data_IF_455535798381
#
_entry.id   IF_455535798381
#
_cell.length_a   1.000
_cell.length_b   1.000
_cell.length_c   1.000
_cell.angle_alpha   90.00
_cell.angle_beta   90.00
_cell.angle_gamma   90.00
#
_symmetry.space_group_name_H-M   'P 1'
#
loop_
_entity.id
_entity.type
_entity.pdbx_description
1 polymer ?
#
# COMPACT_ATOMS: atom_id res chain seq x y z
N UNK A 1 9.68 26.80 22.60
CA UNK A 1 10.47 28.14 22.08
C UNK A 1 11.53 27.40 22.14
N UNK A 2 11.90 25.86 21.80
CA UNK A 2 12.93 25.31 21.16
C UNK A 2 13.39 24.98 19.65
N UNK A 3 12.60 25.53 18.89
CA UNK A 3 12.48 25.22 17.17
C UNK A 3 12.91 26.18 16.97
N UNK A 4 13.19 27.52 17.19
CA UNK A 4 12.72 28.63 16.10
C UNK A 4 14.64 28.60 15.45
N UNK A 5 15.50 28.73 16.58
CA UNK A 5 16.77 28.99 15.95
C UNK A 5 17.83 28.11 15.51
N UNK A 6 16.75 26.82 15.25
CA UNK A 6 17.74 25.79 14.24
C UNK A 6 17.23 26.00 13.02
N UNK A 7 16.60 26.69 12.47
CA UNK A 7 15.98 26.75 10.68
C UNK A 7 16.77 27.71 10.38
N UNK A 8 17.58 27.05 9.45
CA UNK A 8 18.35 28.40 8.75
C UNK A 8 17.97 28.91 8.39
N UNK A 9 18.28 30.05 7.57
CA UNK A 9 17.70 31.05 6.85
C UNK A 9 17.16 30.83 5.63
N UNK A 10 16.15 30.96 5.01
CA UNK A 10 15.15 30.30 4.74
C UNK A 10 15.79 30.70 2.70
N UNK A 11 16.11 32.16 2.65
CA UNK A 11 17.26 32.03 1.38
C UNK A 11 18.00 31.38 0.46
N UNK A 12 19.08 30.75 2.14
CA UNK A 12 19.84 29.48 2.14
C UNK A 12 19.27 28.48 1.76
N UNK A 13 18.08 27.61 2.21
CA UNK A 13 17.35 26.88 2.04
C UNK A 13 17.42 26.73 0.43
N UNK A 14 16.18 28.14 0.02
CA UNK A 14 15.50 27.95 -1.40
C UNK A 14 17.10 28.01 -2.53
N UNK A 15 18.08 28.44 -2.14
CA UNK A 15 19.52 28.43 -2.99
C UNK A 15 19.87 26.92 -2.84
N UNK A 16 19.91 26.29 -1.63
CA UNK A 16 20.27 24.46 -1.70
C UNK A 16 18.95 24.17 -2.75
N UNK A 17 18.01 23.84 -2.33
CA UNK A 17 16.54 23.33 -2.73
C UNK A 17 17.47 23.63 -4.76
N UNK A 18 17.39 24.91 -5.63
CA UNK A 18 18.16 25.39 -6.33
C UNK A 18 19.02 24.39 -7.01
N UNK A 19 20.16 23.74 -5.85
CA UNK A 19 21.68 23.08 -6.50
C UNK A 19 20.77 21.85 -6.60
N UNK A 20 20.13 21.58 -5.50
CA UNK A 20 20.30 19.94 -5.67
C UNK A 20 18.79 19.68 -6.72
N UNK A 21 17.95 20.99 -7.01
CA UNK A 21 17.44 20.32 -8.65
C UNK A 21 18.04 20.08 -9.72
N UNK A 22 19.37 21.09 -9.90
CA UNK A 22 19.85 20.72 -10.80
C UNK A 22 20.93 19.16 -10.79
N UNK A 23 21.48 19.05 -9.66
CA UNK A 23 21.79 17.91 -9.70
C UNK A 23 20.67 16.51 -9.82
N UNK A 24 19.14 16.77 -9.78
CA UNK A 24 18.55 15.52 -10.20
C UNK A 24 18.47 15.91 -12.08
N UNK A 25 18.99 16.76 -12.55
CA UNK A 25 18.81 16.83 -13.69
C UNK A 25 19.87 15.89 -14.03
N UNK A 26 21.17 15.96 -13.96
CA UNK A 26 22.66 15.42 -14.12
C UNK A 26 22.59 14.27 -13.48
N UNK A 27 21.94 13.90 -12.87
CA UNK A 27 21.78 12.07 -12.19
C UNK A 27 21.44 11.19 -13.51
N UNK A 28 22.80 10.62 -13.35
CA UNK A 28 22.55 9.38 -14.29
C UNK A 28 21.86 7.89 -13.81
N UNK A 29 22.27 8.37 -12.76
CA UNK A 29 21.22 6.59 -11.56
C UNK A 29 20.10 7.16 -11.41
N UNK A 30 18.94 5.92 -11.51
CA UNK A 30 18.00 6.53 -10.68
C UNK A 30 17.63 6.55 -9.33
N UNK A 31 18.66 5.61 -8.82
CA UNK A 31 18.47 5.44 -7.45
C UNK A 31 19.08 6.89 -6.55
N UNK A 32 20.08 7.73 -7.53
CA UNK A 32 20.73 8.91 -6.95
C UNK A 32 19.68 10.34 -7.28
N UNK A 33 18.84 9.96 -8.19
CA UNK A 33 17.45 10.74 -8.64
C UNK A 33 16.87 11.01 -7.50
N UNK A 34 16.00 9.93 -7.07
CA UNK A 34 14.77 9.44 -6.05
C UNK A 34 16.23 10.34 -4.87
N UNK A 35 16.83 9.83 -4.36
CA UNK A 35 17.45 10.23 -2.97
C UNK A 35 17.80 11.89 -3.03
N UNK A 36 18.00 12.54 -4.25
CA UNK A 36 17.60 13.42 -4.26
C UNK A 36 16.08 14.61 -4.63
N UNK A 37 15.34 13.61 -4.69
CA UNK A 37 13.92 13.95 -4.94
C UNK A 37 13.79 14.24 -3.59
N UNK A 38 13.72 13.26 -2.76
CA UNK A 38 13.74 13.09 -1.32
C UNK A 38 14.77 13.84 -0.39
N UNK A 39 15.68 14.06 -1.05
CA UNK A 39 16.25 15.88 0.11
C UNK A 39 15.60 17.34 -0.86
N UNK A 40 14.90 17.38 -1.80
CA UNK A 40 14.09 18.28 -2.29
C UNK A 40 12.99 18.69 -1.12
N UNK A 41 11.93 17.38 -1.25
CA UNK A 41 10.86 17.16 -0.99
C UNK A 41 10.76 17.79 1.27
N UNK A 42 11.77 17.06 1.54
CA UNK A 42 12.23 17.34 3.28
C UNK A 42 12.80 18.81 3.18
N UNK A 43 13.35 19.57 2.01
CA UNK A 43 13.66 20.64 2.21
C UNK A 43 12.69 21.82 1.86
N UNK A 44 11.75 21.88 0.79
CA UNK A 44 10.83 22.18 0.25
C UNK A 44 9.77 22.18 1.36
N UNK A 45 8.98 21.27 1.88
CA UNK A 45 8.41 20.87 2.24
C UNK A 45 8.23 21.05 3.28
N UNK A 46 9.14 21.32 4.33
CA UNK A 46 8.80 21.43 5.78
C UNK A 46 9.48 19.93 6.41
N UNK A 47 9.37 20.52 7.72
CA UNK A 47 9.53 18.84 8.48
C UNK A 47 8.53 18.89 9.69
N UNK A 48 7.27 17.50 9.50
CA UNK A 48 6.58 17.47 10.30
C UNK A 48 7.41 16.43 11.56
N UNK A 49 6.65 16.39 12.93
CA UNK A 49 7.30 15.69 13.59
C UNK A 49 5.68 15.09 14.36
N UNK A 50 5.90 13.78 14.19
CA UNK A 50 4.71 12.58 14.74
C UNK A 50 5.27 12.42 16.26
N UNK A 51 4.94 12.83 17.35
CA UNK A 51 5.03 12.53 18.48
C UNK A 51 4.43 10.78 18.97
N UNK A 52 5.74 10.10 19.24
CA UNK A 52 4.84 8.72 19.65
C UNK A 52 5.15 8.65 21.01
N UNK A 53 4.41 8.00 22.01
CA UNK A 53 4.39 7.66 23.56
C UNK A 53 3.49 6.29 23.75
N UNK A 54 3.98 6.01 25.29
CA UNK A 54 3.56 4.73 25.22
C UNK A 54 3.84 4.73 26.65
N UNK A 55 2.99 3.76 27.22
CA UNK A 55 3.57 2.96 29.27
C UNK A 55 4.92 2.42 28.66
N UNK A 56 4.89 1.83 27.97
CA UNK A 56 6.38 0.65 28.17
C UNK A 56 6.93 0.79 26.97
N UNK A 57 8.41 0.76 26.94
CA UNK A 57 9.37 0.66 25.45
C UNK A 57 8.65 -0.35 24.63
N UNK A 58 8.65 -1.36 24.89
CA UNK A 58 8.14 -2.61 23.89
C UNK A 58 7.33 -1.63 22.98
N UNK A 59 6.03 -1.19 23.65
CA UNK A 59 4.39 -0.51 23.26
C UNK A 59 5.19 0.74 22.46
N UNK A 60 6.13 1.38 22.94
CA UNK A 60 6.26 2.33 21.84
C UNK A 60 7.04 2.14 20.51
N UNK A 61 7.95 0.85 20.65
CA UNK A 61 8.80 0.34 19.65
C UNK A 61 7.36 0.04 18.12
N UNK A 62 6.64 0.00 19.48
CA UNK A 62 5.35 -0.95 18.32
C UNK A 62 4.62 -0.10 17.41
N UNK A 63 4.01 0.84 18.30
CA UNK A 63 3.91 2.28 17.75
C UNK A 63 4.34 2.83 17.20
N UNK A 64 5.89 3.14 16.95
CA UNK A 64 6.80 3.91 16.09
C UNK A 64 6.65 2.94 14.87
N UNK A 65 6.72 1.42 15.03
CA UNK A 65 6.88 0.85 13.99
C UNK A 65 5.72 0.96 13.22
N UNK A 66 4.53 1.09 13.45
CA UNK A 66 3.00 1.05 13.10
C UNK A 66 2.82 2.29 12.16
N UNK A 67 3.68 3.60 12.51
CA UNK A 67 3.23 5.05 12.10
C UNK A 67 4.36 4.67 10.86
N UNK A 68 5.47 4.41 11.20
CA UNK A 68 6.27 4.12 10.02
C UNK A 68 6.08 3.31 8.82
N UNK A 69 5.24 2.52 8.80
CA UNK A 69 4.56 1.57 7.82
C UNK A 69 3.56 2.19 7.30
N UNK A 70 2.73 3.05 8.31
CA UNK A 70 1.21 3.88 7.76
C UNK A 70 2.44 4.91 6.58
N UNK A 71 3.18 5.33 7.14
CA UNK A 71 3.85 6.60 6.47
C UNK A 71 4.20 5.61 5.09
N UNK A 72 5.19 4.78 5.21
CA UNK A 72 5.48 4.09 3.52
C UNK A 72 4.67 3.85 3.19
N UNK A 73 3.11 3.17 2.78
CA UNK A 73 2.30 3.02 2.47
C UNK A 73 1.62 4.40 2.24
N UNK A 74 1.54 5.58 2.89
CA UNK A 74 1.33 6.59 1.77
C UNK A 74 1.59 7.30 1.20
N UNK A 75 3.16 6.81 1.20
CA UNK A 75 4.14 7.32 0.06
C UNK A 75 4.11 7.08 -1.18
N UNK A 76 3.83 5.71 -0.96
CA UNK A 76 3.45 4.67 -2.23
C UNK A 76 2.83 4.59 -3.07
N UNK A 77 1.01 5.20 -2.10
CA UNK A 77 -0.24 5.24 -2.26
C UNK A 77 -0.42 6.83 -3.11
N UNK A 78 1.26 7.73 -2.96
CA UNK A 78 0.48 8.98 -3.91
C UNK A 78 1.93 8.93 -5.11
N UNK A 79 2.29 8.16 -5.05
CA UNK A 79 3.74 7.80 -6.18
C UNK A 79 2.35 6.99 -7.20
N UNK A 80 2.06 5.97 -6.78
CA UNK A 80 1.97 4.85 -7.78
C UNK A 80 0.35 4.86 -7.86
N UNK A 81 -0.45 5.68 -6.91
CA UNK A 81 -2.10 5.46 -7.06
C UNK A 81 -2.33 4.53 -6.18
N UNK A 82 -3.77 4.36 -5.78
CA UNK A 82 -4.91 3.06 -5.48
C UNK A 82 -5.95 2.42 -6.01
N UNK A 83 -6.08 1.70 -5.04
CA UNK A 83 -7.13 0.16 -5.78
C UNK A 83 -7.71 -0.14 -4.86
N UNK A 84 -9.19 -0.63 -5.12
CA UNK A 84 -9.63 -1.31 -4.14
C UNK A 84 -9.28 -2.25 -3.22
N UNK A 85 -9.34 -1.97 -2.15
CA UNK A 85 -8.48 -2.87 -1.18
C UNK A 85 -9.27 -4.18 -1.05
N UNK A 86 -9.12 -4.46 0.21
CA UNK A 86 -9.94 -6.19 0.60
C UNK A 86 -10.13 -7.17 -0.22
N UNK A 87 -8.95 -7.14 -0.91
CA UNK A 87 -8.86 -7.92 -2.30
C UNK A 87 -9.66 -8.15 -3.69
N UNK A 88 -10.89 -7.00 -3.32
CA UNK A 88 -11.39 -6.73 -4.61
C UNK A 88 -10.63 -6.62 -5.84
N UNK A 89 -9.73 -5.39 -5.72
CA UNK A 89 -8.53 -5.61 -7.13
C UNK A 89 -8.21 -6.62 -7.46
N UNK A 90 -7.54 -7.66 -6.51
CA UNK A 90 -7.22 -9.00 -7.38
C UNK A 90 -8.63 -9.91 -8.20
N UNK A 91 -9.88 -9.76 -7.28
CA UNK A 91 -10.87 -10.68 -8.31
C UNK A 91 -11.35 -9.95 -9.19
N UNK A 92 -11.33 -8.33 -9.50
CA UNK A 92 -11.16 -8.16 -10.45
C UNK A 92 -10.30 -7.97 -11.55
N UNK A 93 -9.19 -8.48 -11.42
CA UNK A 93 -8.02 -8.83 -12.39
C UNK A 93 -8.36 -10.19 -12.80
N UNK A 94 -8.60 -11.12 -11.68
CA UNK A 94 -9.44 -12.51 -12.08
C UNK A 94 -10.08 -12.68 -13.22
N UNK A 95 -11.06 -11.75 -13.16
CA UNK A 95 -12.74 -11.77 -13.73
C UNK A 95 -11.98 -11.18 -15.57
N UNK A 96 -10.74 -10.53 -15.54
CA UNK A 96 -10.23 -10.09 -16.71
C UNK A 96 -9.43 -11.07 -16.85
N UNK A 97 -8.69 -11.83 -16.35
CA UNK A 97 -8.21 -13.11 -16.73
C UNK A 97 -8.22 -14.30 -17.00
N UNK A 98 -9.63 -14.11 -16.92
CA UNK A 98 -10.50 -15.59 -17.07
C UNK A 98 -10.70 -16.20 -18.70
N UNK A 99 -10.37 -15.25 -19.63
CA UNK A 99 -10.29 -15.54 -20.59
C UNK A 99 -8.96 -16.14 -21.44
N UNK A 100 -8.09 -15.81 -20.30
CA UNK A 100 -6.76 -16.79 -20.71
C UNK A 100 -6.70 -18.21 -20.90
N UNK A 101 -6.14 -18.22 -21.97
CA UNK A 101 -6.24 -19.73 -22.33
C UNK A 101 -4.56 -20.39 -22.68
N UNK A 102 -3.76 -21.49 -22.14
CA UNK A 102 -2.91 -22.20 -22.30
C UNK A 102 -2.56 -22.66 -23.92
N UNK A 103 -1.82 -23.00 -24.54
CA UNK A 103 -1.54 -23.99 -25.40
C UNK A 103 -1.40 -25.42 -25.58
N UNK A 104 -1.49 -25.77 -23.99
CA UNK A 104 -1.48 -27.29 -23.80
C UNK A 104 -2.31 -27.20 -22.29
N UNK A 105 -2.68 -28.37 -21.86
CA UNK A 105 -3.57 -28.93 -20.83
C UNK A 105 -2.56 -28.46 -18.97
N UNK A 106 -1.28 -28.34 -19.16
CA UNK A 106 -0.72 -28.51 -18.27
C UNK A 106 -0.45 -26.24 -18.00
N UNK A 107 0.18 -25.84 -18.86
CA UNK A 107 -0.28 -24.19 -18.79
C UNK A 107 -1.90 -24.10 -18.34
N UNK A 108 -3.11 -24.82 -19.27
CA UNK A 108 -4.37 -24.53 -18.78
C UNK A 108 -4.28 -24.70 -17.10
N UNK A 109 -3.61 -25.99 -16.54
CA UNK A 109 -3.92 -26.34 -15.08
C UNK A 109 -2.91 -24.82 -14.52
N UNK A 110 -2.22 -24.82 -14.90
CA UNK A 110 -1.58 -23.73 -14.12
C UNK A 110 -1.81 -22.02 -14.03
N UNK A 111 -2.69 -21.89 -15.16
CA UNK A 111 -3.77 -20.58 -15.08
C UNK A 111 -4.46 -20.66 -14.00
N UNK A 112 -5.37 -22.05 -13.85
CA UNK A 112 -6.53 -22.03 -12.94
C UNK A 112 -6.01 -22.59 -11.86
N UNK A 113 -4.55 -22.98 -11.30
CA UNK A 113 -4.13 -22.63 -10.26
C UNK A 113 -3.67 -21.22 -9.52
N UNK A 114 -3.39 -20.12 -10.47
CA UNK A 114 -3.37 -18.72 -10.92
C UNK A 114 -4.36 -18.62 -10.35
N UNK A 115 -5.48 -18.35 -11.10
CA UNK A 115 -6.37 -17.67 -10.95
C UNK A 115 -7.20 -18.33 -9.66
N UNK A 116 -7.51 -19.31 -9.03
CA UNK A 116 -8.25 -20.04 -7.83
C UNK A 116 -6.99 -19.35 -6.61
N UNK A 117 -5.56 -18.60 -6.53
CA UNK A 117 -4.66 -18.38 -5.80
C UNK A 117 -4.89 -16.82 -5.29
N UNK A 118 -5.47 -16.05 -6.51
CA UNK A 118 -5.98 -15.10 -6.49
C UNK A 118 -7.04 -14.59 -5.07
N UNK A 119 -7.93 -15.68 -5.56
CA UNK A 119 -9.13 -14.99 -4.71
C UNK A 119 -8.27 -15.59 -2.23
N UNK A 120 -7.11 -15.70 -2.46
CA UNK A 120 -7.24 -16.12 -1.47
C UNK A 120 -7.10 -15.26 -0.41
N UNK A 121 -6.76 -13.67 -0.55
CA UNK A 121 -6.37 -12.54 -0.10
C UNK A 121 -7.94 -12.40 0.73
N UNK A 122 -9.14 -12.28 -0.19
CA UNK A 122 -10.27 -12.32 0.34
C UNK A 122 -10.82 -13.23 1.06
N UNK A 123 -10.81 -14.35 0.88
CA UNK A 123 -10.97 -15.93 1.37
C UNK A 123 -10.47 -15.56 3.11
N UNK A 124 -9.44 -15.03 3.15
CA UNK A 124 -8.70 -15.07 4.52
C UNK A 124 -9.05 -13.84 5.76
N UNK A 125 -9.71 -12.94 4.92
CA UNK A 125 -10.10 -12.00 5.38
C UNK A 125 -11.86 -11.95 6.18
N UNK A 126 -12.08 -12.79 5.25
CA UNK A 126 -13.47 -13.50 5.45
C UNK A 126 -13.59 -14.13 6.37
N UNK A 127 -12.54 -15.40 6.13
CA UNK A 127 -12.47 -16.39 7.52
C UNK A 127 -11.99 -16.07 8.52
N UNK A 128 -11.18 -15.48 8.45
CA UNK A 128 -10.46 -14.69 9.91
C UNK A 128 -11.62 -13.19 10.53
N UNK A 129 -12.45 -13.09 10.24
CA UNK A 129 -13.77 -12.91 10.53
C UNK A 129 -14.69 -13.17 11.04
N UNK A 130 -14.96 -14.40 10.78
CA UNK A 130 -16.04 -15.60 10.94
C UNK A 130 -16.79 -15.89 9.95
N UNK A 131 -15.99 -15.54 8.78
CA UNK A 131 -17.49 -15.15 7.73
C UNK A 131 -17.68 -16.68 6.93
N UNK A 132 -18.38 -16.66 5.74
CA UNK A 132 -18.40 -17.84 5.07
C UNK A 132 -17.43 -17.52 3.34
N UNK A 133 -16.35 -17.67 3.17
CA UNK A 133 -15.33 -17.60 2.54
C UNK A 133 -16.10 -17.25 1.10
N UNK A 134 -16.39 -18.40 0.48
CA UNK A 134 -17.20 -19.01 -0.38
C UNK A 134 -18.66 -18.20 -1.02
N UNK A 135 -19.12 -17.79 0.14
CA UNK A 135 -20.53 -16.92 -0.06
C UNK A 135 -19.82 -15.42 -0.73
N UNK A 136 -19.23 -14.68 0.26
CA UNK A 136 -18.90 -13.47 -0.27
C UNK A 136 -18.26 -13.23 -1.56
N UNK A 137 -16.97 -14.07 -1.61
CA UNK A 137 -16.23 -14.72 -2.73
C UNK A 137 -17.17 -14.32 -3.91
N UNK A 138 -18.35 -14.95 -3.90
CA UNK A 138 -19.36 -15.11 -5.29
C UNK A 138 -20.08 -13.81 -5.38
N UNK A 139 -20.49 -13.42 -4.07
CA UNK A 139 -21.34 -12.04 -4.24
C UNK A 139 -20.42 -10.85 -3.93
N UNK A 140 -18.90 -11.00 -4.20
CA UNK A 140 -18.50 -9.55 -4.90
C UNK A 140 -18.15 -10.09 -6.29
N UNK A 141 -18.23 -11.27 -6.60
CA UNK A 141 -17.64 -11.64 -8.75
C UNK A 141 -18.76 -11.14 -9.20
N UNK A 142 -20.23 -11.50 -8.54
CA UNK A 142 -21.31 -10.46 -8.65
C UNK A 142 -21.43 -9.30 -9.20
N UNK A 143 -20.72 -8.53 -8.35
CA UNK A 143 -20.99 -6.69 -8.60
C UNK A 143 -19.42 -6.35 -8.95
N UNK A 144 -19.79 -4.72 -9.57
CA UNK A 144 -19.23 -4.24 -10.32
C UNK A 144 -18.33 -3.37 -10.01
N UNK A 145 -17.43 -2.74 -10.25
CA UNK A 145 -16.44 -1.80 -10.20
C UNK A 145 -15.66 -2.32 -8.79
N UNK A 146 -15.76 -1.23 -7.66
CA UNK A 146 -15.21 -1.34 -6.33
C UNK A 146 -16.32 -2.36 -5.61
N UNK A 147 -17.26 -2.40 -6.11
CA UNK A 147 -17.63 -3.48 -5.21
C UNK A 147 -17.56 -4.39 -4.57
N UNK A 148 -17.11 -4.61 -2.90
CA UNK A 148 -16.89 -5.27 -2.20
C UNK A 148 -17.42 -5.45 -0.82
N UNK A 149 -16.81 -6.51 0.11
CA UNK A 149 -16.84 -6.52 1.47
C UNK A 149 -16.25 -6.07 2.69
N UNK A 150 -16.77 -5.29 3.34
CA UNK A 150 -16.03 -5.10 4.67
C UNK A 150 -16.36 -5.71 5.82
N UNK A 151 -15.25 -6.56 5.95
CA UNK A 151 -15.40 -7.45 6.97
C UNK A 151 -15.30 -6.63 8.86
N UNK A 152 -15.35 -5.66 8.54
CA UNK A 152 -15.25 -5.20 10.36
C UNK A 152 -16.90 -5.12 10.61
N UNK A 153 -18.10 -4.47 9.31
CA UNK A 153 -19.02 -4.34 10.26
C UNK A 153 -20.13 -5.23 8.89
N UNK A 154 -19.46 -6.29 8.54
CA UNK A 154 -20.09 -7.12 7.72
C UNK A 154 -21.16 -6.89 6.56
N UNK A 155 -20.98 -5.95 5.97
CA UNK A 155 -21.41 -4.94 5.29
C UNK A 155 -21.08 -4.86 3.34
N UNK A 156 -21.43 -4.94 2.30
CA UNK A 156 -21.25 -4.71 1.07
C UNK A 156 -21.48 -3.01 0.40
N UNK A 157 -20.67 -2.69 -0.49
CA UNK A 157 -20.76 -2.03 -0.82
C UNK A 157 -19.36 -1.27 -1.71
N UNK A 158 -19.22 -0.03 -2.11
CA UNK A 158 -17.55 0.59 -2.73
C UNK A 158 -17.03 0.96 -1.83
N UNK A 159 -15.60 0.22 -2.00
CA UNK A 159 -14.24 -0.33 -0.92
C UNK A 159 -13.88 1.29 -1.33
N UNK A 160 -13.67 2.02 -2.17
CA UNK A 160 -13.19 3.59 -2.75
C UNK A 160 -14.12 4.32 -0.87
N UNK A 161 -15.39 4.64 -1.56
CA UNK A 161 -15.91 5.47 -0.82
C UNK A 161 -16.31 4.87 0.76
N UNK A 162 -16.36 3.52 1.20
CA UNK A 162 -15.79 2.90 2.29
C UNK A 162 -14.27 3.54 2.96
N UNK A 163 -13.13 3.34 2.27
CA UNK A 163 -12.30 4.13 3.05
C UNK A 163 -11.26 2.95 2.97
N UNK A 164 -11.69 1.74 2.42
CA UNK A 164 -10.94 0.45 2.16
C UNK A 164 -9.90 0.23 0.72
N UNK A 165 -9.27 0.78 1.01
CA UNK A 165 -7.80 1.35 -0.32
C UNK A 165 -6.85 0.26 0.08
N UNK A 166 -6.17 -0.28 -0.97
CA UNK A 166 -4.74 -0.98 -1.31
C UNK A 166 -3.99 0.11 -2.05
N UNK A 167 -2.57 -0.09 -2.07
CA UNK A 167 -1.80 0.34 -3.28
C UNK A 167 -1.75 -0.16 -4.62
N UNK A 168 -1.30 0.81 -5.45
CA UNK A 168 -1.13 -0.31 -6.62
C UNK A 168 0.10 -0.83 -7.04
N UNK A 169 1.27 -0.43 -6.28
CA UNK A 169 2.20 -0.94 -6.51
C UNK A 169 2.39 -2.74 -5.82
N UNK A 170 2.72 -3.47 -6.75
CA UNK A 170 3.45 -4.36 -6.14
C UNK A 170 5.16 -4.34 -6.26
N UNK A 171 5.34 -4.16 -4.90
CA UNK A 171 7.33 -4.78 -4.70
C UNK A 171 7.77 -5.88 -4.81
N UNK A 172 8.08 -6.41 -6.19
CA UNK A 172 7.92 -8.08 -6.11
C UNK A 172 9.23 -8.55 -5.18
N UNK A 173 9.65 -7.69 -4.05
CA UNK A 173 10.93 -7.76 -3.13
C UNK A 173 10.47 -8.12 -1.89
N UNK A 174 8.85 -7.45 -1.80
CA UNK A 174 7.78 -7.78 -0.54
C UNK A 174 7.29 -8.62 -0.61
N UNK A 175 7.09 -9.67 -1.66
CA UNK A 175 6.55 -10.80 -2.27
C UNK A 175 7.29 -11.73 -0.81
N UNK A 176 8.47 -12.25 -0.40
CA UNK A 176 9.25 -12.78 0.66
C UNK A 176 8.78 -12.12 1.86
N UNK A 177 8.49 -11.16 2.02
CA UNK A 177 7.79 -10.16 3.56
C UNK A 177 6.79 -10.19 3.72
N UNK A 178 5.43 -10.94 2.71
CA UNK A 178 4.44 -11.02 2.98
C UNK A 178 3.60 -11.73 4.02
N UNK A 179 4.15 -12.49 4.39
CA UNK A 179 3.80 -13.49 5.64
C UNK A 179 3.70 -12.41 6.85
N UNK A 180 4.07 -11.19 6.96
CA UNK A 180 4.01 -10.81 7.61
C UNK A 180 2.97 -9.39 8.12
N UNK A 181 2.71 -9.04 6.26
CA UNK A 181 2.27 -7.69 6.03
C UNK A 181 0.72 -8.59 6.41
N UNK A 182 0.02 -9.99 6.24
CA UNK A 182 -0.88 -9.46 6.10
C UNK A 182 -1.77 -9.89 7.66
N UNK A 183 -0.66 -9.47 8.82
CA UNK A 183 -0.91 -9.01 9.78
C UNK A 183 -1.02 -7.35 10.25
N UNK A 184 -0.42 -6.84 9.33
CA UNK A 184 -0.81 -5.28 9.73
C UNK A 184 -1.97 -4.89 9.25
N UNK A 185 -2.08 -5.28 8.44
CA UNK A 185 -3.87 -5.14 7.45
C UNK A 185 -4.84 -5.36 8.82
N UNK A 186 -4.89 -6.05 9.33
CA UNK A 186 -5.57 -6.50 10.58
C UNK A 186 -5.63 -5.84 11.82
N UNK A 187 -5.21 -4.62 11.79
CA UNK A 187 -4.87 -3.95 13.00
C UNK A 187 -5.35 -2.00 12.93
N UNK A 188 -6.13 -2.11 12.17
CA UNK A 188 -6.06 -0.70 11.70
C UNK A 188 -8.21 -0.59 11.85
#
# INVERSE_FOLDING_TARGET
DVCSSDLGKAGDIEARVKQIRVQIEEATSDYDREKLQERVAKLAGGVAVIKVGAATEVEMKEKKARVEDALHATRAAVEEGIVAGGGVALLRARQSAGTIKGDNADQDAGIKLVLKAIEAPLREIVYNAGGEPSVVVNAVLNGKGNYGFNAANDTYGDMIEMGILDRSEEHTSELQSHVRISYAVFCL
#
